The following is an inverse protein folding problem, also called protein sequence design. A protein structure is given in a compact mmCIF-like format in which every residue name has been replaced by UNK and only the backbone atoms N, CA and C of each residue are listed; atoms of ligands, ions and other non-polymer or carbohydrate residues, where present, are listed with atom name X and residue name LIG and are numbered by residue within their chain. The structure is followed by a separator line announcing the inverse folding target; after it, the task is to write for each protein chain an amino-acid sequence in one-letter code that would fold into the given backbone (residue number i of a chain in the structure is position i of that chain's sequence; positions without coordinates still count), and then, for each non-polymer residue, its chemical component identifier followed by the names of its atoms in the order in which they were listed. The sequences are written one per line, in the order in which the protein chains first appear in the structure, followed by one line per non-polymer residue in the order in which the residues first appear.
data_IF_463184440138
#
_entry.id   IF_463184440138
#
_cell.length_a   1.000
_cell.length_b   1.000
_cell.length_c   1.000
_cell.angle_alpha   90.00
_cell.angle_beta   90.00
_cell.angle_gamma   90.00
#
_symmetry.space_group_name_H-M   'P 1'
#
loop_
_entity.id
_entity.type
_entity.pdbx_description
1 polymer ?
#
# COMPACT_ATOMS: atom_id res chain seq x y z
N UNK A 1 -2.05 29.21 -5.05
CA UNK A 1 -1.22 28.93 -5.86
C UNK A 1 -0.65 27.65 -5.44
N UNK A 2 -1.12 26.55 -5.43
CA UNK A 2 -0.68 25.13 -5.02
C UNK A 2 0.87 25.06 -4.84
N UNK A 3 1.69 24.86 -4.15
CA UNK A 3 2.62 24.12 -3.90
C UNK A 3 2.94 23.28 -4.89
N UNK A 4 4.03 23.31 -5.43
CA UNK A 4 4.58 21.66 -6.36
C UNK A 4 4.58 20.37 -5.08
N UNK A 5 4.41 19.65 -5.46
CA UNK A 5 4.37 18.24 -4.65
C UNK A 5 5.71 18.00 -4.41
N UNK A 6 6.60 18.79 -3.15
CA UNK A 6 7.65 18.85 -3.01
C UNK A 6 7.94 17.10 -2.91
N UNK A 7 8.97 16.47 -3.39
CA UNK A 7 9.06 14.92 -3.22
C UNK A 7 9.64 15.11 -1.85
N UNK A 8 9.26 14.05 -1.17
CA UNK A 8 9.66 14.06 0.48
C UNK A 8 11.05 13.59 0.68
N UNK A 9 12.08 14.04 1.06
CA UNK A 9 13.46 13.74 1.25
C UNK A 9 13.78 12.13 1.71
N UNK A 10 15.13 11.61 1.07
CA UNK A 10 14.90 10.01 1.01
C UNK A 10 15.19 9.78 2.50
N UNK A 11 14.27 8.48 2.77
CA UNK A 11 14.36 7.95 4.08
C UNK A 11 15.32 7.75 4.89
N UNK A 12 15.38 8.31 6.08
CA UNK A 12 16.67 7.95 6.64
C UNK A 12 16.83 6.60 6.87
N UNK A 13 18.47 5.39 7.29
CA UNK A 13 18.30 4.66 8.05
C UNK A 13 17.60 3.84 9.13
N UNK A 14 16.96 5.45 10.02
CA UNK A 14 16.46 5.26 11.35
C UNK A 14 14.94 5.11 11.11
N UNK A 15 14.49 5.76 9.79
CA UNK A 15 13.27 5.58 9.61
C UNK A 15 13.06 4.25 8.58
N UNK A 16 13.78 3.86 7.94
CA UNK A 16 13.66 2.67 7.34
C UNK A 16 13.96 1.54 8.29
N UNK A 17 14.55 1.67 9.47
CA UNK A 17 14.43 0.59 10.64
C UNK A 17 13.10 1.01 10.99
N UNK A 18 12.65 1.66 11.68
CA UNK A 18 11.06 2.08 12.43
C UNK A 18 10.34 1.48 11.73
N UNK A 19 10.13 1.27 10.43
CA UNK A 19 9.55 1.06 9.49
C UNK A 19 9.06 -0.69 9.64
N UNK A 20 10.41 -1.18 9.30
CA UNK A 20 10.87 -2.37 8.97
C UNK A 20 10.40 -3.13 10.56
N UNK A 21 10.82 -2.67 11.45
CA UNK A 21 10.24 -2.90 12.90
C UNK A 21 8.73 -2.98 12.99
N UNK A 22 8.07 -1.69 12.80
CA UNK A 22 6.80 -1.32 12.94
C UNK A 22 5.60 -1.70 12.03
N UNK A 23 6.59 -2.76 10.98
CA UNK A 23 5.78 -3.52 9.52
C UNK A 23 5.90 -4.94 10.14
N UNK A 24 6.88 -4.98 10.69
CA UNK A 24 7.06 -7.00 11.51
C UNK A 24 5.76 -6.88 12.27
N UNK A 25 5.45 -5.81 13.48
CA UNK A 25 4.16 -6.18 14.88
C UNK A 25 2.56 -6.13 13.51
N UNK A 26 2.76 -5.71 13.00
CA UNK A 26 1.53 -5.26 12.02
C UNK A 26 1.41 -6.88 10.91
N UNK A 27 2.31 -7.60 10.61
CA UNK A 27 2.47 -8.37 9.54
C UNK A 27 2.01 -9.84 10.66
N UNK A 28 1.44 -9.79 12.02
CA UNK A 28 0.91 -10.63 13.23
C UNK A 28 -1.00 -10.37 12.47
N UNK A 29 -1.15 -9.39 12.02
CA UNK A 29 -2.41 -9.40 11.83
C UNK A 29 -3.04 -9.10 10.61
N UNK A 30 -2.25 -9.45 9.52
CA UNK A 30 -2.06 -9.30 7.72
C UNK A 30 -3.06 -9.50 6.99
N UNK A 31 -4.01 -10.66 7.85
CA UNK A 31 -5.25 -10.85 7.17
C UNK A 31 -6.58 -9.84 7.48
N UNK A 32 -6.68 -9.47 8.94
CA UNK A 32 -7.46 -8.05 9.38
C UNK A 32 -7.09 -6.91 8.31
N UNK A 33 -5.65 -6.89 8.50
CA UNK A 33 -5.16 -5.37 7.92
C UNK A 33 -5.59 -5.44 6.19
N UNK A 34 -5.03 -5.94 5.73
CA UNK A 34 -5.94 -6.73 4.26
C UNK A 34 -7.75 -6.40 4.04
N UNK A 35 -8.27 -7.10 4.83
CA UNK A 35 -9.68 -6.55 4.64
C UNK A 35 -10.04 -5.14 5.30
N UNK A 36 -9.57 -4.65 6.23
CA UNK A 36 -9.02 -2.80 6.39
C UNK A 36 -9.42 -2.31 5.59
N UNK A 37 -8.16 -2.64 4.80
CA UNK A 37 -7.58 -1.96 3.01
C UNK A 37 -8.56 -1.92 2.01
N UNK A 38 -9.39 -2.87 2.33
CA UNK A 38 -10.58 -3.32 0.87
C UNK A 38 -11.45 -2.58 1.42
N UNK A 39 -11.84 -2.76 2.79
CA UNK A 39 -13.26 -1.96 2.98
C UNK A 39 -13.23 -0.48 3.15
N UNK A 40 -12.00 -0.06 3.32
CA UNK A 40 -12.20 1.47 3.23
C UNK A 40 -11.60 1.53 1.49
N UNK A 41 -11.00 1.19 1.07
CA UNK A 41 -10.75 1.76 -0.38
C UNK A 41 -12.21 1.70 -0.90
N UNK A 42 -12.90 -0.16 -0.83
CA UNK A 42 -14.34 0.57 -1.35
C UNK A 42 -15.58 1.53 -0.56
N UNK A 43 -14.95 1.43 0.27
CA UNK A 43 -15.65 3.16 0.94
C UNK A 43 -15.34 4.57 0.73
N UNK A 44 -14.55 4.17 -0.35
CA UNK A 44 -13.59 5.80 -0.78
C UNK A 44 -14.40 5.49 -2.42
N UNK A 45 -14.06 4.42 -2.52
CA UNK A 45 -14.50 4.39 -4.40
C UNK A 45 -15.47 3.59 -4.60
N UNK A 46 -16.96 2.94 -4.13
CA UNK A 46 -17.88 2.34 -4.55
C UNK A 46 -17.40 1.76 -5.93
N UNK A 47 -17.45 2.19 -6.88
CA UNK A 47 -17.44 2.20 -8.17
C UNK A 47 -16.49 1.11 -8.17
N UNK A 48 -15.27 0.67 -7.68
CA UNK A 48 -14.17 -0.19 -8.12
C UNK A 48 -14.18 -1.14 -7.66
N UNK A 49 -15.70 -1.83 -6.93
CA UNK A 49 -15.67 -2.98 -6.03
C UNK A 49 -16.16 -3.74 -7.46
N UNK A 50 -16.68 -3.66 -8.20
CA UNK A 50 -17.24 -4.17 -9.32
C UNK A 50 -15.94 -4.97 -10.23
N UNK A 51 -14.42 -3.92 -10.10
CA UNK A 51 -13.70 -4.48 -10.65
C UNK A 51 -12.75 -6.04 -10.30
N UNK A 52 -13.21 -6.08 -8.88
CA UNK A 52 -12.64 -7.14 -8.11
C UNK A 52 -13.62 -8.63 -7.87
N UNK A 53 -13.47 -9.48 -8.08
CA UNK A 53 -13.81 -10.66 -8.06
C UNK A 53 -14.65 -10.94 -6.69
N UNK A 54 -16.01 -12.14 -6.44
CA UNK A 54 -16.42 -12.09 -5.37
C UNK A 54 -15.88 -12.39 -4.09
N UNK A 55 -14.89 -13.55 -4.72
CA UNK A 55 -13.72 -13.57 -3.06
C UNK A 55 -12.53 -13.53 -3.52
N UNK A 56 -12.62 -12.45 -2.46
CA UNK A 56 -11.86 -11.33 -2.29
C UNK A 56 -9.68 -12.07 -1.78
N UNK A 57 -10.01 -13.12 -1.08
CA UNK A 57 -8.86 -13.84 -0.58
C UNK A 57 -7.28 -13.84 -1.04
N UNK A 58 -7.60 -14.15 -2.60
CA UNK A 58 -6.07 -14.25 -3.65
C UNK A 58 -5.96 -12.43 -3.25
N UNK A 59 -7.02 -11.51 -3.57
CA UNK A 59 -6.59 -10.78 -3.83
C UNK A 59 -6.17 -9.87 -2.40
N UNK A 60 -6.27 -9.96 -1.43
CA UNK A 60 -6.08 -9.64 0.05
C UNK A 60 -4.50 -10.68 0.43
N UNK A 61 -4.23 -11.43 -0.22
CA UNK A 61 -2.90 -11.89 -0.21
C UNK A 61 -1.86 -10.69 -1.19
N UNK A 62 -2.52 -10.43 -2.18
CA UNK A 62 -1.63 -9.98 -3.19
C UNK A 62 -1.22 -8.33 -2.29
N UNK A 63 -2.23 -7.60 -1.59
CA UNK A 63 -1.84 -6.46 -1.44
C UNK A 63 -0.70 -6.62 -0.10
N UNK A 64 -0.91 -7.90 0.63
CA UNK A 64 -0.15 -7.78 1.92
C UNK A 64 1.33 -8.50 1.20
N UNK A 65 1.15 -8.76 -0.01
CA UNK A 65 2.62 -9.17 -0.44
C UNK A 65 3.61 -7.96 -0.52
N UNK A 66 2.55 -7.09 -1.80
CA UNK A 66 3.24 -5.77 -2.38
C UNK A 66 3.62 -4.87 -1.34
N UNK A 67 2.89 -4.87 -0.04
CA UNK A 67 3.54 -3.83 1.11
C UNK A 67 4.64 -4.59 1.46
N UNK A 68 4.94 -5.97 1.85
CA UNK A 68 5.73 -6.95 2.41
C UNK A 68 7.34 -6.95 1.04
N UNK A 69 6.74 -6.99 -0.17
CA UNK A 69 8.19 -6.24 -0.94
C UNK A 69 8.59 -4.80 -0.97
N UNK A 70 7.90 -3.83 -0.77
CA UNK A 70 8.73 -2.22 -0.64
C UNK A 70 8.68 -2.55 0.48
N UNK A 71 8.41 -3.03 1.45
CA UNK A 71 8.96 -2.47 2.77
C UNK A 71 10.62 -3.63 2.74
N UNK A 72 10.81 -4.36 2.22
CA UNK A 72 12.19 -5.25 2.11
C UNK A 72 13.12 -4.60 1.05
N UNK A 73 12.60 -3.39 0.04
CA UNK A 73 13.60 -3.15 -0.48
C UNK A 73 13.69 -1.78 -0.11
N UNK A 74 13.07 -1.15 1.01
CA UNK A 74 13.56 0.34 1.35
C UNK A 74 14.90 0.61 1.63
N UNK A 75 15.89 -0.77 1.36
CA UNK A 75 17.17 0.04 2.05
C UNK A 75 18.25 0.45 0.26
N UNK A 76 17.62 -0.12 -0.86
CA UNK A 76 17.72 0.23 -2.08
C UNK A 76 17.10 1.06 -3.08
N UNK A 77 17.68 1.99 -3.19
CA UNK A 77 16.11 2.93 -4.60
C UNK A 77 16.11 2.42 -5.87
N UNK A 78 16.98 1.63 -6.37
CA UNK A 78 17.01 0.94 -7.36
C UNK A 78 15.92 -0.39 -7.62
N UNK A 79 16.11 -1.43 -5.94
CA UNK A 79 15.05 -2.37 -5.52
C UNK A 79 13.67 -1.89 -5.29
N UNK A 80 13.72 -0.70 -4.88
CA UNK A 80 12.49 0.45 -4.87
C UNK A 80 11.67 0.70 -5.77
N UNK A 81 12.30 1.11 -6.93
CA UNK A 81 12.28 1.12 -8.03
C UNK A 81 11.92 -0.14 -8.97
N UNK A 82 12.45 -0.88 -8.74
CA UNK A 82 12.21 -2.01 -9.83
C UNK A 82 10.76 -3.16 -9.27
N UNK A 83 10.82 -2.46 -7.78
CA UNK A 83 9.46 -3.15 -7.25
C UNK A 83 8.08 -2.54 -7.46
N UNK A 84 8.33 -1.05 -7.50
CA UNK A 84 7.16 -0.05 -8.01
C UNK A 84 6.84 -0.33 -9.50
N UNK A 85 7.72 -0.39 -10.27
CA UNK A 85 7.46 -0.63 -11.46
C UNK A 85 6.66 -1.99 -12.12
N UNK A 86 7.18 -3.37 -11.05
CA UNK A 86 6.53 -4.06 -11.32
C UNK A 86 5.34 -4.33 -10.91
N UNK A 87 4.53 -3.44 -10.02
CA UNK A 87 3.40 -3.20 -9.06
C UNK A 87 2.79 -2.36 -10.54
N UNK A 88 3.26 -1.32 -11.20
CA UNK A 88 2.45 -0.43 -12.31
C UNK A 88 2.42 -1.28 -13.25
N UNK A 89 3.15 -2.44 -14.25
CA UNK A 89 3.01 -2.47 -15.07
C UNK A 89 1.74 -3.77 -14.79
N UNK A 90 1.59 -4.05 -13.41
CA UNK A 90 0.60 -5.20 -13.44
C UNK A 90 -1.05 -4.80 -13.33
N UNK A 91 -0.84 -3.02 -12.98
CA UNK A 91 -2.02 -1.98 -12.95
C UNK A 91 -2.45 -1.85 -14.36
N UNK A 92 -1.89 -1.68 -15.19
CA UNK A 92 -1.61 -0.86 -16.57
C UNK A 92 -2.98 -1.56 -17.42
N UNK A 93 -3.04 -3.06 -17.20
CA UNK A 93 -4.17 -3.31 -17.66
C UNK A 93 -5.61 -2.76 -17.28
N UNK A 94 -5.37 -2.01 -16.06
CA UNK A 94 -7.05 -1.53 -15.48
C UNK A 94 -6.80 -0.03 -16.26
N UNK A 95 -5.86 0.80 -16.64
CA UNK A 95 -6.27 2.18 -17.10
C UNK A 95 -6.79 3.09 -16.11
N UNK A 96 -6.14 2.44 -14.51
CA UNK A 96 -6.72 3.22 -13.69
C UNK A 96 -6.11 4.84 -13.33
N UNK A 97 -7.01 5.68 -13.15
CA UNK A 97 -6.84 7.22 -13.51
C UNK A 97 -6.18 7.39 -12.01
N UNK A 98 -5.50 8.86 -11.65
CA UNK A 98 -4.44 8.96 -10.66
C UNK A 98 -5.61 8.86 -9.41
N UNK A 99 -6.63 9.35 -9.21
CA UNK A 99 -7.61 9.27 -8.18
C UNK A 99 -7.75 8.46 -7.97
N UNK A 100 -7.22 7.09 -8.43
CA UNK A 100 -7.63 5.53 -7.78
C UNK A 100 -6.70 5.33 -6.82
N UNK A 101 -5.22 5.62 -7.49
CA UNK A 101 -4.19 5.77 -6.93
C UNK A 101 -4.10 6.12 -5.74
N UNK A 102 -4.42 7.41 -5.40
CA UNK A 102 -4.62 8.08 -4.58
C UNK A 102 -5.77 7.62 -3.36
N UNK A 103 -7.10 6.86 -3.73
CA UNK A 103 -7.98 6.54 -2.90
C UNK A 103 -7.10 5.24 -2.18
N UNK A 104 -6.70 4.45 -2.67
CA UNK A 104 -6.10 2.88 -2.66
C UNK A 104 -4.81 3.59 -1.57
N UNK A 105 -4.02 4.09 -1.67
CA UNK A 105 -2.90 4.76 -0.67
C UNK A 105 -3.38 5.39 0.39
N UNK A 106 -4.45 6.24 0.81
CA UNK A 106 -5.35 6.87 1.65
C UNK A 106 -6.13 5.64 2.29
N UNK A 107 -6.42 4.50 1.51
CA UNK A 107 -7.30 3.30 2.27
C UNK A 107 -6.37 2.44 2.81
N UNK A 108 -4.76 2.61 2.29
CA UNK A 108 -3.93 1.91 2.90
C UNK A 108 -3.56 2.53 4.18
N UNK A 109 -2.72 3.69 4.28
CA UNK A 109 -2.60 4.44 5.22
C UNK A 109 -3.25 4.50 6.66
N UNK A 110 -4.59 4.83 6.16
CA UNK A 110 -5.55 4.59 7.41
C UNK A 110 -5.76 3.04 8.07
N UNK A 111 -5.63 1.97 7.28
CA UNK A 111 -6.14 0.84 7.47
C UNK A 111 -4.56 0.43 8.54
N UNK A 112 -3.25 1.24 8.29
CA UNK A 112 -2.04 0.70 8.92
C UNK A 112 -2.03 1.83 10.36
N UNK A 113 -3.16 2.99 9.93
CA UNK A 113 -2.98 3.60 11.31
C UNK A 113 -3.91 3.15 12.33
N UNK A 114 -5.01 2.44 11.90
CA UNK A 114 -5.88 1.81 12.63
C UNK A 114 -5.59 0.61 13.44
N UNK A 115 -4.36 0.09 12.85
CA UNK A 115 -4.01 -1.33 13.35
C UNK A 115 -3.41 -1.25 14.55
N UNK A 116 -3.29 -2.53 15.49
CA UNK A 116 -3.00 -2.09 17.18
C UNK A 116 -1.46 -2.50 16.89
N UNK A 117 -0.78 -2.70 15.60
CA UNK A 117 0.91 -2.67 15.64
C UNK A 117 1.64 -1.65 15.53
N UNK A 118 0.87 -0.78 15.18
CA UNK A 118 1.24 0.96 14.28
C UNK A 118 1.77 1.85 15.56
N UNK A 119 2.15 1.31 16.51
CA UNK A 119 2.47 2.48 17.98
C UNK A 119 3.30 1.79 18.22
#
# INVERSE_FOLDING_TARGET
MSRPAEIPPPLSPDQIALIEVSFARVLRYKAALADRVYDRYFTLAPEARGLFPPDMTAQRAKVMQALSSIVRSLRSDAEVARVAEGLARSHQRFGLAAPQYRRMAAAIIGALRDSPGAG
#
